data_IF_238114840806
#
_entry.id   IF_238114840806
#
_cell.length_a   1.000
_cell.length_b   1.000
_cell.length_c   1.000
_cell.angle_alpha   90.00
_cell.angle_beta   90.00
_cell.angle_gamma   90.00
#
_symmetry.space_group_name_H-M   'P 1'
#
loop_
_entity.id
_entity.type
_entity.pdbx_description
1 polymer ?
#
# COMPACT_ATOMS: atom_id res chain seq x y z
N UNK A 1 -19.20 -26.79 64.03
CA UNK A 1 -18.24 -28.01 62.71
C UNK A 1 -17.90 -27.55 61.63
N UNK A 2 -17.29 -26.66 61.50
CA UNK A 2 -15.17 -26.83 61.02
C UNK A 2 -15.70 -27.47 59.69
N UNK A 3 -15.58 -26.81 58.64
CA UNK A 3 -14.20 -26.49 57.39
C UNK A 3 -14.31 -27.97 56.36
N UNK A 4 -13.63 -27.60 54.63
CA UNK A 4 -12.56 -26.54 54.47
C UNK A 4 -12.26 -26.68 53.28
N UNK A 5 -12.19 -26.00 52.92
CA UNK A 5 -11.00 -25.05 51.38
C UNK A 5 -11.41 -25.53 50.37
N UNK A 6 -11.86 -24.61 49.14
CA UNK A 6 -10.76 -23.99 48.52
C UNK A 6 -9.96 -24.41 47.18
N UNK A 7 -9.70 -24.08 46.19
CA UNK A 7 -9.13 -24.09 44.88
C UNK A 7 -9.49 -24.69 43.66
N UNK A 8 -9.16 -23.77 42.26
CA UNK A 8 -7.99 -22.94 42.20
C UNK A 8 -8.83 -22.64 40.33
N UNK A 9 -8.45 -21.04 40.70
CA UNK A 9 -8.09 -20.43 39.24
C UNK A 9 -7.95 -21.34 37.61
N UNK A 10 -8.82 -20.37 36.82
CA UNK A 10 -8.03 -20.12 35.40
C UNK A 10 -8.19 -21.31 34.08
N UNK A 11 -8.42 -21.42 33.04
CA UNK A 11 -8.24 -20.32 31.94
C UNK A 11 -9.16 -20.21 31.22
N UNK A 12 -9.25 -18.68 30.44
CA UNK A 12 -9.51 -18.36 29.09
C UNK A 12 -8.90 -18.88 27.92
N UNK A 13 -9.97 -19.63 27.38
CA UNK A 13 -9.51 -19.90 26.12
C UNK A 13 -10.34 -19.29 24.79
N UNK A 14 -10.11 -18.32 24.88
CA UNK A 14 -11.09 -17.13 23.34
C UNK A 14 -9.90 -17.66 22.40
N UNK A 15 -10.57 -18.57 21.61
CA UNK A 15 -9.99 -18.52 20.39
C UNK A 15 -10.26 -17.68 18.84
N UNK A 16 -9.92 -16.30 19.15
CA UNK A 16 -10.43 -15.52 18.57
C UNK A 16 -9.51 -15.92 16.82
N UNK A 17 -10.21 -16.81 16.12
CA UNK A 17 -9.35 -16.72 14.66
C UNK A 17 -9.60 -15.64 13.77
N UNK A 18 -8.59 -14.64 14.41
CA UNK A 18 -8.80 -13.43 13.21
C UNK A 18 -7.63 -14.08 11.83
N UNK A 19 -8.72 -14.65 11.22
CA UNK A 19 -8.14 -14.92 9.25
C UNK A 19 -7.56 -13.24 8.99
N UNK A 20 -6.74 -13.24 8.64
CA UNK A 20 -6.33 -11.50 8.38
C UNK A 20 -6.90 -11.34 6.81
N UNK A 21 -7.73 -10.18 6.69
CA UNK A 21 -8.54 -10.04 5.92
C UNK A 21 -7.42 -9.46 4.75
N UNK A 22 -6.91 -9.96 3.71
CA UNK A 22 -5.89 -9.60 2.53
C UNK A 22 -6.78 -9.40 1.18
N UNK A 23 -8.13 -8.32 1.89
CA UNK A 23 -8.31 -7.62 0.44
C UNK A 23 -9.60 -6.19 1.35
N UNK A 24 -9.12 -5.59 0.91
CA UNK A 24 -9.36 -4.39 0.91
C UNK A 24 -8.22 -3.25 0.18
N UNK A 25 -7.54 -3.49 -1.06
CA UNK A 25 -7.07 -2.54 -2.24
C UNK A 25 -8.40 -1.56 -2.13
N UNK A 26 -8.04 -0.24 -2.91
CA UNK A 26 -8.99 0.79 -2.87
C UNK A 26 -10.63 0.31 -3.62
N UNK A 27 -11.48 0.35 -2.97
CA UNK A 27 -12.30 0.42 -2.71
C UNK A 27 -13.95 0.70 -4.28
N UNK A 28 -12.86 0.38 -5.23
CA UNK A 28 -12.97 1.13 -6.85
C UNK A 28 -12.31 -0.05 -8.02
N UNK A 29 -13.43 -0.62 -8.88
CA UNK A 29 -12.59 -0.70 -9.69
C UNK A 29 -11.24 0.02 -10.92
N UNK A 30 -10.22 -0.78 -10.97
CA UNK A 30 -9.32 0.21 -11.57
C UNK A 30 -9.62 0.25 -12.94
N UNK A 31 -9.49 2.01 -12.97
CA UNK A 31 -9.93 2.58 -14.61
C UNK A 31 -8.81 2.27 -16.23
N UNK A 32 -7.37 1.89 -14.93
CA UNK A 32 -6.49 1.46 -15.97
C UNK A 32 -5.73 0.39 -14.91
N UNK A 33 -4.79 0.15 -15.57
CA UNK A 33 -3.49 -0.80 -15.18
C UNK A 33 -2.33 -1.44 -15.90
N UNK A 34 -1.25 -0.59 -15.54
CA UNK A 34 0.22 -1.00 -16.01
C UNK A 34 1.38 -1.28 -15.17
N UNK A 35 2.09 -2.29 -16.45
CA UNK A 35 3.20 -2.54 -15.29
C UNK A 35 4.19 -1.62 -15.08
N UNK A 36 5.36 -1.40 -13.75
CA UNK A 36 6.24 -0.39 -13.29
C UNK A 36 7.43 -0.72 -12.67
N UNK A 37 8.29 -0.02 -12.91
CA UNK A 37 9.62 -0.65 -12.39
C UNK A 37 9.56 -0.19 -10.89
N UNK A 38 9.79 -0.85 -9.83
CA UNK A 38 10.02 -1.07 -8.80
C UNK A 38 11.36 -1.84 -7.95
N UNK A 39 11.56 -1.15 -6.65
CA UNK A 39 12.12 -1.72 -5.80
C UNK A 39 11.32 -1.79 -4.26
N UNK A 40 11.36 -3.06 -4.41
CA UNK A 40 10.70 -3.44 -2.88
C UNK A 40 11.72 -4.83 -2.18
N UNK A 41 11.49 -4.80 -0.57
CA UNK A 41 12.23 -5.41 -0.03
C UNK A 41 12.94 -5.67 0.37
N UNK A 42 13.74 -6.99 -0.31
CA UNK A 42 15.41 -7.14 -0.39
C UNK A 42 15.63 -6.74 -2.01
N UNK A 43 15.27 -6.37 -2.88
CA UNK A 43 15.14 -6.00 -4.50
C UNK A 43 16.51 -4.70 -3.98
N UNK A 44 17.80 -4.65 -4.59
CA UNK A 44 18.02 -3.19 -4.88
C UNK A 44 18.50 -2.88 -6.45
N UNK A 45 17.60 -3.43 -7.30
CA UNK A 45 17.95 -2.76 -8.54
C UNK A 45 16.42 -2.74 -8.80
N UNK A 46 15.77 -1.60 -9.91
CA UNK A 46 14.58 -1.26 -10.25
C UNK A 46 14.59 -2.41 -11.17
N UNK A 47 12.92 -3.49 -10.97
CA UNK A 47 12.68 -3.89 -12.02
C UNK A 47 11.37 -3.82 -12.18
N UNK A 48 10.80 -4.24 -13.90
CA UNK A 48 9.26 -3.74 -14.11
C UNK A 48 8.38 -5.49 -13.46
N UNK A 49 8.11 -5.25 -12.53
CA UNK A 49 7.42 -6.30 -11.59
C UNK A 49 6.69 -5.77 -10.72
N UNK A 50 5.81 -4.58 -10.38
CA UNK A 50 5.17 -3.93 -9.52
C UNK A 50 3.90 -4.00 -10.80
N UNK A 51 2.42 -4.04 -10.12
CA UNK A 51 1.67 -3.26 -11.25
C UNK A 51 0.78 -2.12 -10.49
N UNK A 52 0.98 -1.19 -11.44
CA UNK A 52 -0.07 0.51 -11.10
C UNK A 52 -1.12 0.47 -11.39
N UNK A 53 -2.43 0.33 -10.43
CA UNK A 53 -3.55 0.77 -10.85
C UNK A 53 -4.10 1.75 -10.62
N UNK A 54 -5.10 2.35 -11.47
CA UNK A 54 -5.42 4.25 -11.26
C UNK A 54 -6.96 3.25 -11.19
N UNK A 55 -7.44 4.52 -9.85
CA UNK A 55 -9.14 4.21 -9.71
C UNK A 55 -9.17 5.91 -9.29
N UNK A 56 -10.18 6.14 -9.60
CA UNK A 56 -11.01 7.32 -10.23
C UNK A 56 -11.98 7.49 -9.06
N UNK A 57 -12.07 7.80 -8.47
CA UNK A 57 -13.79 7.76 -7.17
C UNK A 57 -13.54 9.42 -6.51
N UNK A 58 -15.47 9.86 -6.38
CA UNK A 58 -15.54 11.04 -5.94
C UNK A 58 -14.86 12.18 -6.30
N UNK A 59 -13.96 12.09 -7.56
CA UNK A 59 -12.83 13.59 -8.14
C UNK A 59 -11.74 13.29 -7.83
N UNK A 60 -12.01 12.26 -6.82
CA UNK A 60 -10.16 11.91 -6.54
C UNK A 60 -9.36 10.85 -7.89
N UNK A 61 -8.23 10.79 -7.97
CA UNK A 61 -7.16 9.48 -8.82
C UNK A 61 -6.55 8.79 -7.47
N UNK A 62 -6.76 7.75 -7.29
CA UNK A 62 -5.99 6.85 -6.39
C UNK A 62 -5.52 5.75 -7.46
N UNK A 63 -4.05 5.85 -7.10
CA UNK A 63 -3.14 4.96 -7.29
C UNK A 63 -2.72 3.80 -6.25
N UNK A 64 -2.90 2.24 -6.74
CA UNK A 64 -2.40 1.24 -5.81
C UNK A 64 -1.56 0.80 -6.72
N UNK A 65 -0.42 0.55 -5.98
CA UNK A 65 1.08 -0.17 -6.51
C UNK A 65 0.93 -1.29 -5.66
N UNK A 66 0.85 -2.77 -6.77
CA UNK A 66 0.42 -3.55 -6.19
C UNK A 66 2.32 -4.32 -6.55
N UNK A 67 2.74 -5.09 -5.02
CA UNK A 67 4.02 -5.86 -5.05
C UNK A 67 3.72 -7.56 -5.46
N UNK A 68 4.92 -7.90 -5.98
CA UNK A 68 5.12 -9.44 -6.34
C UNK A 68 4.47 -10.38 -5.37
N UNK A 69 5.00 -10.10 -3.82
CA UNK A 69 4.88 -10.64 -2.72
C UNK A 69 3.46 -10.39 -2.22
N UNK A 70 2.36 -9.79 -2.99
CA UNK A 70 1.10 -9.65 -2.33
C UNK A 70 0.57 -8.23 -1.44
N UNK A 71 1.97 -7.51 -1.49
CA UNK A 71 1.90 -6.24 -0.72
C UNK A 71 1.41 -5.16 -1.60
N UNK A 72 0.93 -4.10 -0.91
CA UNK A 72 0.41 -3.06 -2.06
C UNK A 72 0.78 -1.65 -1.16
N UNK A 73 0.47 -0.46 -1.69
CA UNK A 73 1.22 1.28 -1.60
C UNK A 73 0.19 1.59 -2.03
N UNK A 74 -0.81 2.77 -1.39
CA UNK A 74 -2.12 3.60 -2.02
C UNK A 74 -1.13 5.13 -2.22
N UNK A 75 -1.69 5.51 -3.23
CA UNK A 75 -0.91 7.04 -3.43
C UNK A 75 -2.29 7.91 -3.76
N UNK A 76 -2.43 9.22 -3.78
CA UNK A 76 -3.21 10.18 -3.93
C UNK A 76 -2.24 10.52 -5.06
N UNK A 77 -3.24 11.35 -6.02
CA UNK A 77 -2.42 12.17 -7.03
C UNK A 77 -3.42 13.20 -7.12
N UNK A 78 -3.08 14.60 -6.32
CA UNK A 78 -3.57 15.48 -5.87
C UNK A 78 -4.50 16.68 -7.68
N UNK A 79 -2.92 16.37 -8.42
CA UNK A 79 -3.34 17.25 -9.52
C UNK A 79 -2.74 16.02 -10.48
N UNK A 80 -3.47 16.92 -11.94
CA UNK A 80 -2.60 15.99 -12.96
C UNK A 80 -1.26 16.53 -13.35
N UNK A 81 -0.68 17.44 -12.95
CA UNK A 81 0.56 18.08 -12.61
C UNK A 81 1.72 17.14 -11.68
N UNK A 82 1.53 16.32 -11.34
CA UNK A 82 2.37 14.93 -10.93
C UNK A 82 2.84 15.03 -9.47
N UNK A 83 2.06 15.88 -8.25
CA UNK A 83 1.90 15.48 -7.59
C UNK A 83 1.23 13.93 -6.81
N UNK A 84 2.29 13.09 -6.08
CA UNK A 84 1.63 12.08 -5.97
C UNK A 84 1.75 12.17 -3.68
N UNK A 85 0.52 11.51 -3.11
CA UNK A 85 1.48 11.86 -1.73
C UNK A 85 0.75 10.42 -0.63
N UNK A 86 1.49 9.82 -0.06
CA UNK A 86 1.15 8.67 0.43
C UNK A 86 -0.19 8.63 1.04
N UNK A 87 -1.03 7.75 0.05
CA UNK A 87 -2.69 7.91 1.10
C UNK A 87 -3.01 6.90 1.77
N UNK A 88 -1.81 6.69 2.52
CA UNK A 88 -1.51 5.87 3.89
C UNK A 88 -1.67 6.71 5.28
N UNK A 89 -0.87 8.37 4.82
CA UNK A 89 -0.39 8.99 6.10
C UNK A 89 0.48 8.55 6.60
N UNK A 90 1.42 7.72 6.03
CA UNK A 90 2.39 6.75 6.56
C UNK A 90 3.93 7.95 5.44
N UNK A 91 5.14 8.62 6.50
CA UNK A 91 6.65 8.94 5.98
C UNK A 91 6.75 9.78 4.81
N UNK A 92 7.95 10.17 4.94
CA UNK A 92 8.55 11.54 3.89
C UNK A 92 8.44 11.12 2.63
N UNK A 93 7.34 10.50 1.65
CA UNK A 93 7.96 10.33 0.40
C UNK A 93 8.60 11.25 -0.02
N UNK A 94 9.98 11.35 -0.86
CA UNK A 94 10.52 11.97 -1.65
C UNK A 94 10.07 11.22 -2.90
N UNK A 95 9.52 13.12 -3.58
CA UNK A 95 9.57 12.38 -5.42
C UNK A 95 10.48 13.35 -5.85
N UNK A 96 11.30 12.84 -6.91
CA UNK A 96 12.27 13.64 -7.86
C UNK A 96 11.01 13.18 -9.12
N UNK A 97 10.73 14.20 -10.13
CA UNK A 97 10.44 14.43 -11.26
C UNK A 97 11.64 14.06 -12.68
N UNK A 98 11.82 13.55 -12.91
CA UNK A 98 12.87 13.25 -14.62
C UNK A 98 12.01 12.00 -15.39
N UNK A 99 12.09 12.45 -17.12
CA UNK A 99 11.95 11.79 -18.05
C UNK A 99 10.30 11.21 -18.06
N UNK A 100 9.17 12.17 -18.06
CA UNK A 100 7.97 11.32 -17.99
C UNK A 100 7.74 10.79 -16.43
N UNK A 101 8.48 10.38 -15.41
CA UNK A 101 8.21 9.36 -14.37
C UNK A 101 8.62 10.39 -13.14
N UNK A 102 7.89 10.13 -12.33
CA UNK A 102 8.30 9.90 -10.67
C UNK A 102 8.51 8.99 -10.38
N UNK A 103 9.94 9.75 -9.61
CA UNK A 103 10.73 8.55 -8.68
C UNK A 103 10.58 8.73 -7.04
N UNK A 104 9.65 7.55 -7.13
CA UNK A 104 9.31 7.73 -5.72
C UNK A 104 9.61 6.86 -4.62
N UNK A 105 10.33 7.50 -3.52
CA UNK A 105 10.86 6.46 -2.45
C UNK A 105 10.54 7.01 -1.68
N UNK A 106 9.75 6.03 -0.64
CA UNK A 106 9.34 5.93 0.63
C UNK A 106 9.41 4.77 1.68
N UNK A 107 9.55 4.30 2.53
CA UNK A 107 9.86 3.58 3.59
C UNK A 107 11.17 2.53 3.51
N UNK A 108 11.93 2.86 2.28
CA UNK A 108 12.80 1.74 1.81
C UNK A 108 12.55 1.26 -0.09
N UNK A 109 11.40 1.58 0.31
CA UNK A 109 10.58 1.39 -1.45
C UNK A 109 11.12 2.13 -2.31
N UNK A 110 10.96 1.83 -3.74
CA UNK A 110 11.19 2.62 -5.07
C UNK A 110 10.53 2.53 -5.90
N UNK A 111 9.42 3.40 -6.27
CA UNK A 111 8.48 3.70 -7.57
C UNK A 111 9.25 4.73 -8.57
N UNK A 112 8.88 3.78 -9.62
CA UNK A 112 9.39 4.63 -11.16
C UNK A 112 8.01 4.67 -11.96
N UNK A 113 7.19 5.91 -11.32
CA UNK A 113 5.49 6.13 -11.77
C UNK A 113 5.66 6.64 -12.89
N UNK A 114 4.99 6.23 -13.88
CA UNK A 114 4.50 7.23 -15.32
C UNK A 114 3.69 8.25 -15.02
N UNK A 115 3.97 9.70 -15.02
CA UNK A 115 3.28 11.15 -14.96
C UNK A 115 2.96 11.73 -16.52
N UNK A 116 1.52 11.55 -16.82
CA UNK A 116 0.83 11.66 -17.96
C UNK A 116 1.28 13.48 -17.39
N UNK A 117 2.08 13.65 -18.90
CA UNK A 117 2.41 14.87 -19.38
C UNK A 117 0.79 15.41 -20.20
N UNK A 118 0.13 16.47 -20.16
CA UNK A 118 -0.79 17.10 -21.00
C UNK A 118 0.14 17.57 -22.21
N UNK A 119 -0.31 16.96 -23.27
CA UNK A 119 0.23 17.54 -24.36
C UNK A 119 0.09 18.77 -24.98
#
# INVERSE_FOLDING_TARGET
MAGSTARSTALLAGLVAISGCGRAAGSGEPVDTQEISCVTGTAKEPAKVCTLERIERDGRSLLVVRHPDGGFRNFERVDDQRVLIPADGAADARIALKDGLADVSIDGDRYLIPVKTKD
#
